data_IF_364856094126
#
_entry.id   IF_364856094126
#
_cell.length_a   1.000
_cell.length_b   1.000
_cell.length_c   1.000
_cell.angle_alpha   90.00
_cell.angle_beta   90.00
_cell.angle_gamma   90.00
#
_symmetry.space_group_name_H-M   'P 1'
#
loop_
_entity.id
_entity.type
_entity.pdbx_description
1 polymer ?
#
# COMPACT_ATOMS: atom_id res chain seq x y z
N UNK A 1 19.87 -36.73 7.16
CA UNK A 1 20.80 -35.43 6.67
C UNK A 1 19.46 -34.98 6.69
N UNK A 2 19.53 -33.61 7.73
CA UNK A 2 18.73 -32.55 7.49
C UNK A 2 19.66 -31.42 8.75
N UNK A 3 20.62 -31.28 8.05
CA UNK A 3 21.89 -30.35 9.08
C UNK A 3 21.13 -28.28 7.44
N UNK A 4 19.65 -27.90 7.95
CA UNK A 4 19.75 -26.49 7.65
C UNK A 4 20.82 -25.80 8.94
N UNK A 5 21.42 -25.31 8.29
CA UNK A 5 22.40 -24.57 9.06
C UNK A 5 21.88 -23.42 9.73
N UNK A 6 21.93 -23.65 11.31
CA UNK A 6 21.08 -22.52 12.05
C UNK A 6 22.11 -21.19 11.96
N UNK A 7 22.56 -21.14 10.75
CA UNK A 7 23.51 -19.47 10.48
C UNK A 7 21.99 -18.44 9.87
N UNK A 8 21.31 -19.02 9.54
CA UNK A 8 20.23 -17.90 8.92
C UNK A 8 19.38 -17.49 10.41
N UNK A 9 19.26 -18.28 11.06
CA UNK A 9 18.41 -17.68 12.41
C UNK A 9 19.37 -17.12 13.02
N UNK A 10 20.39 -17.41 13.28
CA UNK A 10 21.62 -16.73 13.84
C UNK A 10 22.07 -15.06 13.42
N UNK A 11 21.88 -14.71 11.87
CA UNK A 11 21.71 -13.05 11.10
C UNK A 11 20.66 -12.72 11.75
N UNK A 12 19.84 -12.92 12.29
CA UNK A 12 18.48 -12.40 13.17
C UNK A 12 18.94 -11.65 14.65
N UNK A 13 19.36 -12.80 15.29
CA UNK A 13 19.91 -12.28 16.48
C UNK A 13 21.11 -11.60 16.76
N UNK A 14 21.86 -11.45 15.51
CA UNK A 14 23.01 -10.42 15.43
C UNK A 14 22.65 -8.73 14.99
N UNK A 15 21.08 -8.50 14.60
CA UNK A 15 21.16 -7.18 14.27
C UNK A 15 20.42 -6.30 15.45
N UNK A 16 20.57 -6.87 16.36
CA UNK A 16 20.79 -6.16 17.91
C UNK A 16 21.57 -5.30 18.22
N UNK A 17 21.89 -4.65 17.18
CA UNK A 17 23.47 -3.58 17.25
C UNK A 17 22.26 -1.95 17.94
N UNK A 18 22.44 -1.89 19.08
CA UNK A 18 22.20 -0.70 19.35
C UNK A 18 22.67 0.41 18.37
N UNK A 19 21.63 0.99 17.68
CA UNK A 19 22.75 2.20 16.93
C UNK A 19 21.77 3.34 17.63
N UNK A 20 22.62 3.50 19.18
CA UNK A 20 23.07 4.98 19.74
C UNK A 20 24.15 5.18 18.51
N UNK A 21 23.89 6.57 18.86
CA UNK A 21 24.70 7.94 17.96
C UNK A 21 25.71 7.74 18.64
N UNK A 22 26.85 6.98 18.76
CA UNK A 22 28.47 7.81 19.17
C UNK A 22 29.46 7.72 18.23
N UNK A 23 30.24 8.35 18.15
CA UNK A 23 31.32 8.98 17.30
C UNK A 23 32.26 7.81 17.37
N UNK A 24 31.86 6.50 16.64
CA UNK A 24 33.16 5.35 16.63
C UNK A 24 34.05 5.72 15.86
N UNK A 25 35.94 6.18 16.93
CA UNK A 25 36.38 6.22 15.69
C UNK A 25 37.00 5.71 14.30
N UNK A 26 37.44 6.48 13.35
CA UNK A 26 37.17 5.93 12.04
C UNK A 26 38.71 5.09 11.93
N UNK A 27 38.79 3.83 11.19
CA UNK A 27 40.06 3.37 10.48
C UNK A 27 39.75 1.81 10.56
N UNK A 28 39.54 1.24 11.46
CA UNK A 28 39.55 -0.13 11.51
C UNK A 28 37.79 -1.14 10.97
N UNK A 29 36.63 -0.11 11.43
CA UNK A 29 35.56 -0.14 11.07
C UNK A 29 35.63 -0.19 9.23
N UNK A 30 35.98 0.73 8.65
CA UNK A 30 35.21 1.27 7.92
C UNK A 30 36.14 -0.34 6.20
N UNK A 31 37.26 -0.71 6.69
CA UNK A 31 37.63 -2.21 5.79
C UNK A 31 37.30 -3.06 6.31
N UNK A 32 36.53 -3.66 7.33
CA UNK A 32 35.70 -4.84 7.37
C UNK A 32 33.96 -4.75 6.86
N UNK A 33 33.88 -2.99 7.17
CA UNK A 33 32.36 -2.82 5.86
C UNK A 33 32.72 -3.23 4.80
N UNK A 34 33.65 -3.21 3.70
CA UNK A 34 34.44 -3.05 2.44
C UNK A 34 34.54 -4.96 2.00
N UNK A 35 34.92 -5.33 2.71
CA UNK A 35 34.73 -6.88 2.60
C UNK A 35 33.64 -7.52 2.35
N UNK A 36 32.29 -6.85 3.04
CA UNK A 36 31.27 -7.48 3.25
C UNK A 36 30.27 -7.17 2.14
N UNK A 37 30.16 -6.11 0.92
CA UNK A 37 29.72 -5.76 -0.12
C UNK A 37 28.73 -4.57 0.87
N UNK A 38 29.40 -3.89 1.85
CA UNK A 38 28.32 -2.66 2.47
C UNK A 38 28.64 -1.49 1.64
N UNK A 39 27.47 -0.82 1.72
CA UNK A 39 27.38 0.44 1.07
C UNK A 39 26.95 1.19 2.20
N UNK A 40 27.57 2.49 2.79
CA UNK A 40 27.18 3.29 3.77
C UNK A 40 27.19 4.88 2.67
N UNK A 41 26.11 5.69 2.79
CA UNK A 41 25.97 6.59 2.12
C UNK A 41 25.56 7.57 2.50
N UNK A 42 26.67 8.19 3.19
CA UNK A 42 25.67 9.64 3.82
C UNK A 42 25.30 10.32 2.61
N UNK A 43 24.23 11.08 2.68
CA UNK A 43 23.33 12.14 1.76
C UNK A 43 23.69 13.35 2.07
N UNK A 44 23.37 13.74 3.39
CA UNK A 44 23.34 15.11 4.00
C UNK A 44 23.83 15.01 5.55
N UNK A 45 24.15 16.28 6.13
CA UNK A 45 24.18 16.65 7.47
C UNK A 45 22.71 16.30 8.46
N UNK A 46 21.64 15.69 7.73
CA UNK A 46 20.34 15.56 8.26
C UNK A 46 19.98 14.20 7.88
N UNK A 47 20.63 13.60 6.84
CA UNK A 47 19.84 12.55 6.43
C UNK A 47 21.10 11.27 6.16
N UNK A 48 20.57 10.13 6.95
CA UNK A 48 21.89 9.47 6.13
C UNK A 48 21.21 7.98 5.79
N UNK A 49 21.58 7.27 4.71
CA UNK A 49 20.76 6.00 4.10
C UNK A 49 22.18 4.86 4.20
N UNK A 50 21.86 3.90 4.80
CA UNK A 50 22.63 2.57 5.14
C UNK A 50 21.88 1.30 4.01
N UNK A 51 22.66 0.58 2.39
CA UNK A 51 22.17 -0.19 1.90
C UNK A 51 23.16 -1.36 2.00
N UNK A 52 22.87 -2.51 2.21
CA UNK A 52 23.34 -3.73 1.74
C UNK A 52 22.65 -4.04 0.85
N UNK A 53 23.01 -5.58 0.11
CA UNK A 53 22.59 -6.42 -0.89
C UNK A 53 23.64 -7.70 -0.94
N UNK A 54 23.03 -8.58 -1.20
CA UNK A 54 23.90 -9.86 -1.43
C UNK A 54 22.91 -10.23 -2.74
N UNK A 55 23.68 -11.23 -3.89
CA UNK A 55 23.37 -11.72 -4.41
C UNK A 55 23.79 -13.32 -4.49
N UNK A 56 23.28 -14.84 -4.15
CA UNK A 56 23.99 -15.62 -4.24
C UNK A 56 23.50 -15.85 -5.15
N UNK A 57 24.25 -17.90 -5.70
CA UNK A 57 23.03 -18.61 -6.55
C UNK A 57 21.47 -18.92 -5.75
N UNK A 58 21.63 -19.40 -4.25
CA UNK A 58 20.36 -19.83 -3.92
C UNK A 58 19.66 -18.81 -3.07
N UNK A 59 20.39 -17.56 -3.12
CA UNK A 59 19.45 -16.82 -2.13
C UNK A 59 19.95 -15.30 -2.68
N UNK A 60 18.95 -14.45 -2.13
CA UNK A 60 19.32 -13.03 -2.49
C UNK A 60 18.47 -12.29 -1.26
N UNK A 61 19.42 -11.06 -0.79
CA UNK A 61 18.73 -10.34 0.49
C UNK A 61 19.30 -8.46 0.14
N UNK A 62 18.35 -7.63 0.45
CA UNK A 62 18.55 -6.30 0.41
C UNK A 62 18.07 -5.91 1.42
N UNK A 63 18.99 -4.91 2.33
CA UNK A 63 18.66 -3.97 3.77
C UNK A 63 18.91 -2.77 3.23
N UNK A 64 17.98 -2.24 3.37
CA UNK A 64 17.86 -0.49 3.57
C UNK A 64 17.60 0.03 4.51
N UNK A 65 18.07 0.67 5.03
CA UNK A 65 17.91 1.74 6.16
C UNK A 65 18.22 3.50 6.10
N UNK A 66 17.37 4.38 6.28
CA UNK A 66 16.92 5.09 5.91
C UNK A 66 16.70 5.85 7.51
N UNK A 67 17.89 7.46 7.58
CA UNK A 67 17.48 8.16 8.80
C UNK A 67 16.68 9.14 7.86
N UNK A 68 15.73 9.88 8.25
CA UNK A 68 15.87 11.24 7.52
C UNK A 68 15.31 11.94 8.75
N UNK A 69 16.04 13.49 8.86
CA UNK A 69 14.94 14.65 9.27
C UNK A 69 14.94 16.05 8.47
N UNK A 70 13.54 15.92 8.52
CA UNK A 70 13.47 17.31 7.88
C UNK A 70 13.05 18.84 8.77
N UNK A 71 13.92 19.30 7.91
CA UNK A 71 14.12 20.87 8.38
C UNK A 71 12.32 22.07 8.35
N UNK A 72 12.51 23.00 8.90
CA UNK A 72 11.07 23.58 9.02
C UNK A 72 10.57 24.08 7.40
N UNK A 73 9.81 22.84 6.90
CA UNK A 73 8.90 23.05 5.62
C UNK A 73 7.71 24.28 5.84
N UNK A 74 7.29 25.49 4.91
CA UNK A 74 6.94 26.11 4.92
C UNK A 74 5.17 25.39 4.27
N UNK A 75 4.32 25.13 5.09
CA UNK A 75 3.34 24.60 3.94
C UNK A 75 2.40 25.85 3.50
N UNK A 76 2.68 26.02 1.86
CA UNK A 76 1.78 26.71 1.02
C UNK A 76 0.19 26.17 1.10
N UNK A 77 -0.32 25.71 2.09
CA UNK A 77 -1.79 25.93 2.00
C UNK A 77 -2.33 27.47 2.75
N UNK A 78 -2.96 28.26 1.79
CA UNK A 78 -3.77 29.22 1.74
C UNK A 78 -5.00 28.74 2.14
N UNK A 79 -4.95 28.59 3.43
CA UNK A 79 -6.51 29.26 3.92
C UNK A 79 -6.43 29.92 5.18
N UNK A 80 -6.46 31.06 6.04
CA UNK A 80 -6.96 31.82 6.48
C UNK A 80 -6.44 31.46 8.03
N UNK A 81 -5.16 32.51 8.27
CA UNK A 81 -4.61 32.58 9.88
C UNK A 81 -4.42 31.10 10.53
N UNK A 82 -2.58 30.79 10.02
CA UNK A 82 -1.49 30.25 10.46
C UNK A 82 -0.83 29.62 9.51
N UNK A 83 0.69 29.97 9.11
CA UNK A 83 1.24 29.29 8.84
C UNK A 83 1.73 28.35 10.39
N UNK A 84 1.29 27.12 9.64
CA UNK A 84 2.09 26.14 10.61
C UNK A 84 3.28 25.21 10.05
N UNK A 85 4.28 25.75 10.76
CA UNK A 85 5.60 24.91 10.35
C UNK A 85 5.16 23.38 10.85
N UNK A 86 6.07 22.67 9.89
CA UNK A 86 6.26 20.92 10.26
C UNK A 86 7.82 20.58 10.40
N UNK A 87 7.98 19.81 11.36
CA UNK A 87 9.36 19.04 11.42
C UNK A 87 8.56 17.98 11.76
N UNK A 88 9.60 16.82 10.80
CA UNK A 88 9.16 15.28 11.27
C UNK A 88 11.05 15.01 11.41
N UNK A 89 10.98 14.07 12.02
CA UNK A 89 11.91 13.13 12.17
C UNK A 89 11.53 11.40 11.68
N UNK A 90 11.92 10.84 10.59
CA UNK A 90 11.54 9.27 10.76
C UNK A 90 12.72 8.63 10.09
N UNK A 91 12.44 7.39 10.60
CA UNK A 91 12.96 6.10 10.62
C UNK A 91 12.56 5.40 9.62
N UNK A 92 12.88 4.62 8.88
CA UNK A 92 12.35 3.70 7.71
C UNK A 92 13.85 2.07 7.68
N UNK A 93 13.02 1.18 7.61
CA UNK A 93 13.51 -0.17 7.78
C UNK A 93 13.03 -0.46 6.84
N UNK A 94 13.99 -1.16 5.45
CA UNK A 94 13.06 -2.09 4.29
C UNK A 94 13.92 -3.08 4.49
N UNK A 95 13.52 -4.50 4.77
CA UNK A 95 14.11 -5.55 4.34
C UNK A 95 13.81 -6.81 3.50
N UNK A 96 13.83 -7.19 2.67
CA UNK A 96 13.54 -8.19 1.42
C UNK A 96 14.61 -9.52 1.28
N UNK A 97 14.28 -10.50 1.32
CA UNK A 97 15.07 -11.92 1.02
C UNK A 97 14.33 -13.01 0.09
N UNK A 98 15.04 -13.32 -1.11
CA UNK A 98 14.45 -14.15 -1.70
C UNK A 98 15.57 -15.55 -1.37
N UNK A 99 14.93 -16.94 -1.22
CA UNK A 99 15.64 -18.03 -0.86
C UNK A 99 15.20 -19.22 -1.75
N UNK A 100 16.05 -19.56 -2.82
CA UNK A 100 15.61 -20.54 -3.65
C UNK A 100 15.72 -22.06 -3.56
N UNK A 101 14.64 -22.79 -2.85
CA UNK A 101 15.08 -23.79 -2.29
C UNK A 101 15.43 -25.09 -3.53
N UNK A 102 14.82 -24.53 -5.08
CA UNK A 102 15.11 -25.29 -6.15
C UNK A 102 14.68 -24.26 -7.03
N UNK A 103 15.35 -24.72 -8.18
CA UNK A 103 14.90 -24.17 -9.58
C UNK A 103 13.04 -23.19 -9.63
N UNK A 104 12.43 -24.51 -9.51
CA UNK A 104 10.87 -24.23 -9.29
C UNK A 104 10.14 -23.63 -7.84
N UNK A 105 11.07 -23.42 -6.76
CA UNK A 105 10.79 -23.10 -5.65
C UNK A 105 11.32 -22.15 -4.53
N UNK A 106 10.35 -21.27 -4.51
CA UNK A 106 11.64 -20.20 -3.58
C UNK A 106 10.77 -19.62 -2.18
N UNK A 107 11.48 -19.33 -1.29
CA UNK A 107 10.47 -18.02 -0.68
C UNK A 107 11.06 -16.68 -0.27
N UNK A 108 9.64 -15.73 -0.30
CA UNK A 108 10.32 -14.14 -0.18
C UNK A 108 9.92 -13.99 1.46
N UNK A 109 10.45 -13.33 1.34
CA UNK A 109 10.24 -12.32 3.57
C UNK A 109 10.77 -11.00 3.09
N UNK A 110 9.77 -10.18 3.30
CA UNK A 110 9.96 -8.67 3.01
C UNK A 110 9.48 -8.09 4.65
N UNK A 111 10.17 -7.02 5.13
CA UNK A 111 9.85 -6.46 6.25
C UNK A 111 9.87 -4.93 6.10
N UNK A 112 9.05 -4.06 6.07
CA UNK A 112 9.15 -2.41 5.99
C UNK A 112 8.57 -1.44 7.39
N UNK A 113 9.46 -1.36 7.97
CA UNK A 113 9.57 -0.52 9.24
C UNK A 113 9.16 0.24 9.22
N UNK A 114 8.25 1.53 9.66
CA UNK A 114 8.73 3.14 9.65
C UNK A 114 7.41 3.76 10.67
N UNK A 115 8.87 4.44 11.22
CA UNK A 115 8.54 5.33 12.54
C UNK A 115 9.04 6.66 12.00
N UNK A 116 8.11 7.79 12.54
CA UNK A 116 7.87 9.48 12.58
C UNK A 116 7.27 10.07 13.19
N UNK A 117 7.70 10.91 13.81
CA UNK A 117 7.80 11.69 15.03
C UNK A 117 7.31 13.13 14.25
N UNK A 118 6.10 13.54 14.35
CA UNK A 118 6.14 15.13 13.99
C UNK A 118 5.53 15.75 14.40
N UNK A 119 6.23 17.04 14.44
CA UNK A 119 6.05 18.25 15.53
C UNK A 119 5.55 19.21 14.44
N UNK A 120 4.49 19.96 15.09
CA UNK A 120 3.68 20.70 14.01
C UNK A 120 3.61 22.20 15.31
N UNK A 121 4.44 23.48 14.27
CA UNK A 121 4.26 24.30 15.72
C UNK A 121 3.09 25.49 15.30
N UNK A 122 2.90 26.56 16.36
CA UNK A 122 2.29 27.87 15.68
C UNK A 122 2.74 28.78 15.56
N UNK A 123 2.55 29.71 14.88
CA UNK A 123 3.34 30.96 14.63
C UNK A 123 3.70 31.76 15.46
N UNK A 124 3.29 31.68 17.08
CA UNK A 124 3.92 31.75 18.08
C UNK A 124 5.05 31.44 18.65
N UNK A 125 5.49 29.85 17.69
CA UNK A 125 6.95 29.36 18.29
C UNK A 125 6.34 28.41 19.28
N UNK A 126 5.90 28.25 19.98
CA UNK A 126 5.12 26.52 20.52
C UNK A 126 4.61 25.52 19.69
N UNK A 127 4.76 24.41 20.33
CA UNK A 127 4.26 23.01 19.43
C UNK A 127 2.94 23.18 19.54
N UNK A 128 1.89 23.44 18.55
CA UNK A 128 0.52 22.97 18.69
C UNK A 128 0.10 21.34 18.72
N UNK A 129 0.96 20.71 18.32
CA UNK A 129 0.28 19.85 18.37
C UNK A 129 1.94 18.38 18.10
N UNK A 130 1.43 17.10 18.04
CA UNK A 130 2.58 16.02 18.53
C UNK A 130 1.69 15.12 17.66
N UNK A 131 2.33 14.37 16.49
CA UNK A 131 1.85 13.50 16.08
C UNK A 131 2.88 12.06 15.59
N UNK A 132 2.66 10.85 16.35
CA UNK A 132 3.53 9.89 16.66
C UNK A 132 2.96 8.80 15.34
N UNK A 133 4.04 8.59 14.37
CA UNK A 133 2.97 7.30 13.44
C UNK A 133 4.26 6.27 13.45
N UNK A 134 3.68 5.05 13.44
CA UNK A 134 4.13 3.61 13.50
C UNK A 134 3.87 3.28 12.39
N UNK A 135 4.78 2.41 11.33
CA UNK A 135 3.91 1.54 10.22
C UNK A 135 4.71 0.24 10.44
N UNK A 136 4.66 -0.78 10.46
CA UNK A 136 4.98 -2.28 10.18
C UNK A 136 4.02 -3.25 9.59
N UNK A 137 4.99 -3.22 8.16
CA UNK A 137 4.56 -4.62 7.05
C UNK A 137 5.29 -5.67 7.85
N UNK A 138 5.12 -6.68 7.17
CA UNK A 138 5.86 -7.79 6.86
C UNK A 138 4.93 -8.90 5.74
N UNK A 139 5.48 -9.43 5.00
CA UNK A 139 5.01 -10.67 4.77
C UNK A 139 6.13 -11.59 4.01
N UNK A 140 5.41 -13.03 3.88
CA UNK A 140 6.17 -14.12 4.07
C UNK A 140 5.38 -15.02 3.18
N UNK A 141 5.92 -15.31 1.42
CA UNK A 141 5.83 -15.81 0.19
C UNK A 141 5.99 -17.60 0.12
N UNK A 142 5.65 -18.79 -0.32
CA UNK A 142 6.04 -19.54 -0.73
C UNK A 142 5.48 -19.68 -1.97
N UNK A 143 6.25 -20.05 -2.83
CA UNK A 143 6.16 -19.94 -3.90
C UNK A 143 6.92 -21.09 -4.78
N UNK A 144 5.61 -21.66 -5.80
CA UNK A 144 5.81 -23.02 -6.73
C UNK A 144 5.85 -22.80 -8.31
N UNK A 145 6.74 -22.67 -9.02
CA UNK A 145 6.62 -22.38 -10.67
C UNK A 145 7.32 -23.64 -10.86
N UNK A 146 6.49 -25.20 -10.96
CA UNK A 146 6.66 -26.45 -11.72
C UNK A 146 6.74 -26.43 -13.28
N UNK A 147 6.40 -25.08 -14.06
CA UNK A 147 6.76 -25.16 -15.82
C UNK A 147 6.95 -23.47 -15.55
N UNK A 148 6.69 -23.30 -17.16
CA UNK A 148 6.63 -22.46 -17.55
C UNK A 148 5.36 -21.21 -17.40
N UNK A 149 4.45 -22.24 -17.65
CA UNK A 149 2.52 -21.93 -17.69
C UNK A 149 2.09 -21.65 -16.22
N UNK A 150 2.40 -22.07 -15.54
CA UNK A 150 1.60 -22.39 -13.65
C UNK A 150 2.45 -21.68 -12.61
N UNK A 151 2.31 -20.65 -11.64
CA UNK A 151 2.57 -20.14 -10.79
C UNK A 151 1.84 -20.14 -9.67
N UNK A 152 2.22 -21.07 -8.38
CA UNK A 152 0.75 -21.01 -7.22
C UNK A 152 1.63 -20.53 -6.17
N UNK A 153 1.29 -19.65 -5.16
CA UNK A 153 2.01 -19.51 -3.99
C UNK A 153 1.00 -19.21 -2.89
N UNK A 154 1.29 -19.43 -1.69
CA UNK A 154 1.05 -19.40 -0.86
C UNK A 154 1.43 -18.04 0.37
N UNK A 155 0.80 -16.99 0.75
CA UNK A 155 1.07 -15.59 0.99
C UNK A 155 0.95 -15.28 3.03
N UNK A 156 1.14 -15.02 3.53
CA UNK A 156 0.79 -14.63 5.24
C UNK A 156 1.28 -12.85 4.84
N UNK A 157 0.58 -11.83 5.31
CA UNK A 157 0.95 -10.12 5.14
C UNK A 157 0.35 -9.84 6.34
N UNK A 158 1.35 -9.06 7.34
CA UNK A 158 0.53 -8.19 8.39
C UNK A 158 0.85 -6.98 8.06
N UNK A 159 0.10 -5.89 8.56
CA UNK A 159 0.01 -4.63 8.19
C UNK A 159 -0.73 -4.32 9.84
N UNK A 160 0.50 -3.24 10.09
CA UNK A 160 -0.14 -2.80 11.66
C UNK A 160 0.30 -1.14 11.50
N UNK A 161 -0.39 -0.48 11.72
CA UNK A 161 -0.23 0.94 12.08
C UNK A 161 -1.45 1.47 12.74
N UNK A 162 0.23 2.31 13.68
CA UNK A 162 -0.54 3.74 15.05
C UNK A 162 -0.09 4.60 14.56
N UNK A 163 -1.03 5.65 14.49
CA UNK A 163 -1.30 7.20 15.16
C UNK A 163 -1.84 7.35 16.64
N UNK A 164 -0.78 8.18 16.73
CA UNK A 164 -1.27 8.85 18.08
C UNK A 164 -0.99 10.35 17.50
N UNK A 165 -2.34 11.08 17.95
CA UNK A 165 -2.29 12.37 17.91
C UNK A 165 -2.48 13.01 19.74
N UNK A 166 -1.11 13.91 20.18
CA UNK A 166 -1.57 14.77 20.98
C UNK A 166 -1.46 16.38 21.04
N UNK A 167 -2.86 16.78 20.90
CA UNK A 167 -2.94 18.13 20.69
C UNK A 167 -3.10 18.51 21.92
N UNK A 168 -2.75 18.38 23.44
CA UNK A 168 -2.66 19.38 24.45
C UNK A 168 -3.98 18.91 25.39
N UNK A 169 -4.88 19.40 24.99
CA UNK A 169 -6.40 19.50 25.17
C UNK A 169 -7.11 18.14 25.10
N UNK A 170 -6.73 17.80 23.62
CA UNK A 170 -6.92 16.37 22.71
C UNK A 170 -5.72 15.50 22.74
N UNK A 171 -6.51 13.90 23.20
CA UNK A 171 -5.64 12.97 22.60
C UNK A 171 -5.94 11.88 21.74
N UNK A 172 -5.82 11.81 21.09
CA UNK A 172 -6.22 10.64 19.92
C UNK A 172 -5.87 9.49 19.57
N UNK A 173 -5.82 8.23 19.55
CA UNK A 173 -4.71 7.21 18.97
C UNK A 173 -6.07 6.58 17.85
N UNK A 174 -5.12 5.82 16.74
CA UNK A 174 -5.60 5.11 16.15
C UNK A 174 -4.73 3.93 15.54
N UNK A 175 -5.32 2.71 16.08
CA UNK A 175 -4.47 1.66 15.49
C UNK A 175 -5.64 0.26 14.62
N UNK A 176 -4.58 -0.12 13.62
CA UNK A 176 -5.19 -0.97 12.96
C UNK A 176 -3.89 -2.12 12.41
N UNK A 177 -4.76 -3.24 13.22
CA UNK A 177 -3.65 -4.69 12.54
C UNK A 177 -4.43 -5.12 11.78
N UNK A 178 -3.84 -5.26 10.50
CA UNK A 178 -4.43 -6.18 9.51
C UNK A 178 -3.31 -7.41 8.79
N UNK A 179 -4.11 -8.38 8.99
CA UNK A 179 -3.61 -9.94 9.23
C UNK A 179 -4.11 -10.25 7.48
N UNK A 180 -3.51 -10.64 6.76
CA UNK A 180 -3.96 -11.48 5.23
C UNK A 180 -3.22 -12.89 5.36
N UNK A 181 -4.22 -13.74 4.82
CA UNK A 181 -3.48 -15.48 4.43
C UNK A 181 -4.00 -15.00 2.92
N UNK A 182 -3.21 -15.32 2.05
CA UNK A 182 -3.86 -15.58 0.25
C UNK A 182 -2.94 -16.85 -0.43
N UNK A 183 -4.16 -17.76 -0.67
CA UNK A 183 -3.24 -18.46 -1.78
C UNK A 183 -4.13 -18.06 -3.18
N UNK A 184 -2.84 -18.46 -3.86
CA UNK A 184 -3.01 -17.67 -5.55
C UNK A 184 -2.29 -18.82 -6.81
N UNK A 185 -2.84 -18.79 -8.03
CA UNK A 185 -2.54 -19.17 -8.84
C UNK A 185 -2.68 -18.37 -10.01
N UNK A 186 -1.16 -17.89 -10.46
CA UNK A 186 -1.23 -17.42 -11.54
C UNK A 186 -1.00 -18.28 -13.12
N UNK A 187 -1.45 -17.96 -14.12
CA UNK A 187 -1.75 -19.62 -15.26
C UNK A 187 -1.38 -18.35 -16.54
N UNK A 188 -0.15 -18.50 -17.03
CA UNK A 188 0.24 -17.85 -18.31
C UNK A 188 0.57 -18.85 -19.28
N UNK A 189 -0.84 -18.66 -19.87
CA UNK A 189 -1.07 -19.47 -21.41
C UNK A 189 -0.91 -18.02 -22.84
N UNK A 190 -0.66 -19.06 -23.67
CA UNK A 190 0.13 -17.99 -24.86
C UNK A 190 -1.19 -17.09 -25.28
N UNK A 191 -2.22 -17.62 -25.28
CA UNK A 191 -3.79 -16.79 -25.27
C UNK A 191 -4.28 -16.30 -24.47
N UNK A 192 -3.77 -16.18 -22.75
CA UNK A 192 -4.33 -15.81 -21.81
C UNK A 192 -4.11 -16.00 -20.87
N UNK A 193 -3.88 -14.46 -19.36
CA UNK A 193 -3.09 -14.73 -18.31
C UNK A 193 -4.37 -14.84 -17.15
N UNK A 194 -4.35 -15.61 -16.70
CA UNK A 194 -5.16 -16.31 -15.76
C UNK A 194 -4.53 -16.00 -14.20
N UNK A 195 -5.33 -15.03 -13.23
CA UNK A 195 -4.71 -15.11 -11.85
C UNK A 195 -6.22 -15.40 -10.83
N UNK A 196 -5.97 -16.07 -10.46
CA UNK A 196 -7.08 -16.35 -9.20
C UNK A 196 -6.22 -16.48 -7.87
N UNK A 197 -7.26 -16.32 -7.06
CA UNK A 197 -6.85 -16.30 -5.52
C UNK A 197 -8.36 -16.19 -4.79
N UNK A 198 -7.62 -17.30 -4.00
CA UNK A 198 -8.10 -16.71 -2.18
C UNK A 198 -7.78 -16.42 -1.33
N UNK A 199 -8.90 -15.39 -0.22
CA UNK A 199 -7.86 -14.83 1.05
C UNK A 199 -8.85 -14.98 2.14
N UNK A 200 -8.36 -14.59 3.16
CA UNK A 200 -8.80 -14.40 4.18
C UNK A 200 -8.27 -13.07 5.03
N UNK A 201 -9.05 -12.03 5.19
CA UNK A 201 -8.33 -10.87 5.81
C UNK A 201 -8.81 -10.65 7.45
N UNK A 202 -8.10 -10.71 8.41
CA UNK A 202 -8.71 -10.22 9.74
C UNK A 202 -8.19 -8.53 9.57
N UNK A 203 -9.18 -7.57 10.07
CA UNK A 203 -8.84 -5.98 10.11
C UNK A 203 -9.41 -5.98 11.51
N UNK A 204 -8.33 -5.69 12.35
CA UNK A 204 -8.54 -4.91 14.00
C UNK A 204 -8.26 -3.36 13.48
N UNK A 205 -9.25 -2.60 13.67
CA UNK A 205 -9.61 -1.18 13.89
C UNK A 205 -10.17 -0.48 15.68
N UNK A 206 -9.12 0.32 15.94
CA UNK A 206 -9.25 0.87 17.19
C UNK A 206 -8.97 2.42 17.38
N UNK A 207 -9.72 3.60 17.41
CA UNK A 207 -9.59 4.37 17.49
C UNK A 207 -10.37 4.62 19.51
N UNK A 208 -9.37 5.82 19.89
CA UNK A 208 -9.67 5.89 20.68
C UNK A 208 -9.64 7.72 21.11
N UNK A 209 -10.58 8.37 21.39
CA UNK A 209 -10.25 10.11 21.51
C UNK A 209 -10.69 10.28 23.10
N UNK A 210 -9.59 11.16 23.47
CA UNK A 210 -9.67 11.87 25.24
C UNK A 210 -10.07 13.51 24.96
N UNK A 211 -10.51 14.13 25.47
CA UNK A 211 -10.99 14.96 25.46
C UNK A 211 -10.92 15.74 27.23
N UNK A 212 -10.61 16.98 27.43
CA UNK A 212 -11.30 17.48 28.72
C UNK A 212 -12.55 17.77 28.56
N UNK A 213 -13.19 18.36 27.48
CA UNK A 213 -13.84 19.06 27.48
C UNK A 213 -15.59 18.07 27.06
N UNK A 214 -15.26 16.95 26.53
CA UNK A 214 -15.99 15.99 25.83
C UNK A 214 -16.12 14.52 26.76
N UNK A 215 -16.98 13.40 26.22
CA UNK A 215 -16.99 12.14 26.79
C UNK A 215 -15.62 11.38 25.92
N UNK A 216 -14.98 10.88 26.55
CA UNK A 216 -13.86 9.79 26.04
C UNK A 216 -15.15 8.77 24.80
N UNK A 217 -13.89 8.88 23.62
CA UNK A 217 -14.80 7.77 22.60
C UNK A 217 -13.80 7.07 22.21
N UNK A 218 -14.24 5.59 22.19
CA UNK A 218 -13.53 4.13 21.99
C UNK A 218 -14.53 3.40 20.91
N UNK A 219 -13.90 3.45 19.99
CA UNK A 219 -13.97 2.25 18.85
C UNK A 219 -13.34 1.23 18.56
N UNK A 220 -13.53 -0.19 19.04
CA UNK A 220 -12.52 -1.18 18.82
C UNK A 220 -13.85 -2.06 17.56
N UNK A 221 -13.28 -2.75 16.41
CA UNK A 221 -13.91 -3.64 15.85
C UNK A 221 -12.88 -4.51 15.03
N UNK A 222 -13.12 -5.86 15.45
CA UNK A 222 -12.49 -6.78 14.22
C UNK A 222 -13.35 -6.71 13.15
N UNK A 223 -12.70 -6.94 11.99
CA UNK A 223 -13.93 -7.54 10.70
C UNK A 223 -13.02 -8.82 9.59
N UNK A 224 -13.73 -9.66 9.67
CA UNK A 224 -13.05 -10.26 8.71
C UNK A 224 -13.92 -10.78 7.47
N UNK A 225 -12.57 -10.36 6.03
CA UNK A 225 -12.99 -10.91 4.48
C UNK A 225 -12.66 -12.00 4.13
N UNK A 226 -13.41 -12.82 3.84
CA UNK A 226 -13.25 -14.05 3.24
C UNK A 226 -13.79 -13.95 1.66
N UNK A 227 -12.52 -14.34 0.63
CA UNK A 227 -13.21 -14.18 -0.89
C UNK A 227 -12.28 -14.51 -1.89
N UNK A 228 -13.10 -14.26 -2.99
CA UNK A 228 -11.88 -15.06 -4.10
C UNK A 228 -11.57 -13.64 -5.08
N UNK A 229 -10.84 -13.73 -5.79
CA UNK A 229 -10.41 -12.70 -6.64
C UNK A 229 -9.81 -13.39 -7.76
N UNK A 230 -10.42 -12.67 -9.07
CA UNK A 230 -10.23 -12.96 -10.55
C UNK A 230 -9.28 -12.00 -11.35
N UNK A 231 -8.20 -12.40 -11.85
CA UNK A 231 -7.93 -11.45 -12.75
C UNK A 231 -7.75 -11.92 -14.25
N UNK A 232 -8.57 -12.10 -15.42
CA UNK A 232 -7.75 -11.86 -16.54
C UNK A 232 -7.09 -10.98 -17.73
N UNK A 233 -6.01 -11.52 -17.93
CA UNK A 233 -5.25 -10.53 -19.46
C UNK A 233 -5.41 -11.37 -20.42
N UNK A 234 -5.78 -10.89 -21.49
CA UNK A 234 -6.10 -11.31 -23.39
C UNK A 234 -5.53 -10.32 -24.46
N UNK A 235 -4.54 -10.68 -25.12
CA UNK A 235 -4.64 -9.76 -26.68
C UNK A 235 -5.51 -10.45 -27.51
N UNK A 236 -6.65 -10.03 -27.52
CA UNK A 236 -7.11 -10.79 -28.58
C UNK A 236 -6.93 -10.42 -30.19
N UNK A 237 -6.35 -9.46 -30.35
CA UNK A 237 -5.41 -9.66 -31.26
C UNK A 237 -4.12 -8.46 -31.27
N UNK A 238 -3.19 -8.58 -31.94
CA UNK A 238 -2.13 -7.67 -32.03
C UNK A 238 -2.11 -6.11 -31.57
N UNK A 239 -3.33 -5.78 -31.69
CA UNK A 239 -3.29 -4.41 -31.48
C UNK A 239 -4.89 -4.22 -30.58
N UNK A 240 -5.52 -5.53 -29.81
CA UNK A 240 -6.36 -5.15 -29.16
C UNK A 240 -6.42 -6.29 -27.77
N UNK A 241 -6.39 -5.40 -26.68
CA UNK A 241 -6.00 -5.77 -25.43
C UNK A 241 -7.05 -5.63 -24.31
N UNK A 242 -7.69 -7.30 -23.81
CA UNK A 242 -8.73 -6.77 -22.80
C UNK A 242 -8.10 -7.41 -21.22
N UNK A 243 -8.17 -6.70 -20.50
CA UNK A 243 -8.34 -6.92 -18.98
C UNK A 243 -9.77 -6.82 -18.37
N UNK A 244 -9.69 -8.34 -17.25
CA UNK A 244 -10.87 -7.85 -16.64
C UNK A 244 -10.57 -8.65 -14.94
N UNK A 245 -11.04 -7.81 -13.69
CA UNK A 245 -11.36 -8.46 -12.98
C UNK A 245 -12.21 -8.96 -12.14
N UNK A 246 -12.83 -9.69 -10.75
CA UNK A 246 -13.40 -9.72 -10.40
C UNK A 246 -13.19 -9.98 -9.14
N UNK A 247 -14.36 -9.66 -8.09
CA UNK A 247 -13.92 -9.55 -6.28
C UNK A 247 -15.13 -10.06 -6.02
N UNK A 248 -15.36 -11.49 -5.36
CA UNK A 248 -16.02 -12.12 -4.58
C UNK A 248 -16.10 -12.31 -3.60
N UNK A 249 -16.70 -11.52 -1.75
CA UNK A 249 -15.98 -11.43 -0.63
C UNK A 249 -17.46 -11.89 0.25
N UNK A 250 -17.22 -12.94 1.18
CA UNK A 250 -18.55 -12.29 2.38
C UNK A 250 -17.59 -11.88 3.84
N UNK A 251 -17.98 -10.93 4.03
CA UNK A 251 -17.46 -9.87 5.27
C UNK A 251 -18.37 -9.28 6.66
N UNK A 252 -17.45 -9.70 7.33
CA UNK A 252 -18.55 -9.59 8.90
C UNK A 252 -17.66 -8.76 9.85
N UNK A 253 -18.23 -8.00 11.07
CA UNK A 253 -17.68 -7.50 11.49
C UNK A 253 -17.71 -9.06 13.09
N UNK A 254 -16.92 -9.43 13.25
CA UNK A 254 -16.23 -10.49 14.23
C UNK A 254 -16.62 -10.43 15.50
N UNK A 255 -16.05 -9.17 16.07
CA UNK A 255 -15.95 -8.45 17.22
C UNK A 255 -15.96 -6.67 17.27
N UNK A 256 -17.14 -6.44 18.04
CA UNK A 256 -17.05 -4.73 18.46
C UNK A 256 -17.40 -4.49 19.73
N UNK A 257 -16.90 -3.89 20.43
CA UNK A 257 -17.48 -3.01 21.47
C UNK A 257 -18.71 -2.50 21.33
N UNK A 258 -19.22 -2.46 20.48
CA UNK A 258 -21.06 -2.21 20.29
C UNK A 258 -21.27 -3.59 20.06
N UNK A 259 -22.12 -3.99 20.85
CA UNK A 259 -22.71 -5.22 20.05
C UNK A 259 -23.70 -5.43 19.14
N UNK A 260 -24.42 -4.90 19.00
CA UNK A 260 -25.52 -4.11 17.61
C UNK A 260 -24.65 -4.57 16.36
N UNK A 261 -23.37 -4.50 15.84
CA UNK A 261 -22.53 -4.32 15.12
C UNK A 261 -22.17 -5.44 14.87
N UNK A 262 -21.97 -6.73 15.88
CA UNK A 262 -21.45 -8.39 15.48
C UNK A 262 -22.40 -8.87 14.36
N UNK A 263 -21.47 -9.64 13.72
CA UNK A 263 -22.35 -10.39 12.68
C UNK A 263 -22.57 -9.61 11.46
N UNK A 264 -22.67 -7.80 11.24
CA UNK A 264 -23.26 -7.35 10.39
C UNK A 264 -22.03 -7.28 9.24
N UNK A 265 -22.20 -6.84 8.12
CA UNK A 265 -21.36 -5.79 7.28
C UNK A 265 -20.87 -4.74 7.40
N UNK A 266 -19.47 -4.63 7.26
CA UNK A 266 -18.83 -3.26 8.07
C UNK A 266 -19.81 -2.27 6.91
N UNK A 267 -19.73 -0.78 7.37
CA UNK A 267 -20.41 0.23 6.15
C UNK A 267 -19.16 0.33 5.10
N UNK A 268 -19.91 0.84 4.37
CA UNK A 268 -19.39 1.07 2.74
C UNK A 268 -18.43 0.14 2.38
N UNK A 269 -18.61 -0.95 2.80
CA UNK A 269 -17.81 -2.27 2.25
C UNK A 269 -18.66 -2.69 1.19
N UNK A 270 -18.17 -2.85 -0.01
CA UNK A 270 -19.05 -4.42 -1.15
C UNK A 270 -18.37 -5.20 -1.29
N UNK A 271 -19.38 -6.48 -0.83
CA UNK A 271 -19.28 -7.57 -1.24
C UNK A 271 -18.91 -8.40 -2.81
N UNK A 272 -19.03 -7.30 -3.70
CA UNK A 272 -19.19 -7.64 -4.90
C UNK A 272 -18.73 -6.31 -5.85
N UNK A 273 -17.11 -6.74 -6.55
CA UNK A 273 -16.83 -6.14 -7.66
C UNK A 273 -16.47 -6.28 -8.77
N UNK A 274 -16.25 -5.27 -9.83
CA UNK A 274 -16.40 -6.00 -11.13
C UNK A 274 -15.37 -4.95 -12.01
N UNK A 275 -14.61 -5.17 -12.55
CA UNK A 275 -13.45 -3.74 -13.43
C UNK A 275 -13.51 -4.79 -15.16
N UNK A 276 -13.75 -4.31 -16.41
CA UNK A 276 -13.19 -4.64 -17.88
C UNK A 276 -12.86 -2.94 -18.05
N UNK A 277 -11.54 -3.68 -18.81
CA UNK A 277 -11.23 -2.90 -19.53
C UNK A 277 -10.26 -3.42 -20.68
N UNK A 278 -10.42 -2.39 -21.78
CA UNK A 278 -9.87 -2.93 -23.34
C UNK A 278 -9.02 -1.74 -23.59
N UNK A 279 -8.04 -2.04 -24.30
CA UNK A 279 -7.10 -1.07 -24.92
C UNK A 279 -6.95 -1.48 -26.60
N UNK A 280 -6.99 -0.38 -27.47
CA UNK A 280 -7.03 -0.62 -28.91
C UNK A 280 -5.67 0.60 -29.61
N UNK A 281 -5.36 -0.37 -29.98
CA UNK A 281 -3.98 0.70 -30.30
C UNK A 281 -4.44 0.87 -32.08
N UNK A 282 -4.44 1.81 -32.51
CA UNK A 282 -4.96 2.07 -33.75
C UNK A 282 -3.80 3.30 -34.89
N UNK A 283 -2.80 2.92 -35.09
CA UNK A 283 -1.79 3.63 -35.62
C UNK A 283 -1.23 4.36 -34.20
N UNK A 284 -0.52 5.79 -33.99
CA UNK A 284 -0.61 6.11 -33.22
C UNK A 284 -1.71 6.46 -32.11
N UNK A 285 -2.39 6.12 -32.03
CA UNK A 285 -3.37 6.42 -31.15
C UNK A 285 -3.91 5.09 -30.19
N UNK A 286 -4.17 4.97 -28.66
CA UNK A 286 -4.36 4.09 -28.48
C UNK A 286 -5.63 4.60 -27.27
N UNK A 287 -6.76 4.08 -27.96
CA UNK A 287 -8.23 3.97 -27.18
C UNK A 287 -7.99 2.87 -25.69
N UNK A 288 -8.63 3.56 -25.23
CA UNK A 288 -8.67 3.04 -23.80
C UNK A 288 -10.58 2.91 -23.30
N UNK A 289 -11.29 2.08 -23.21
CA UNK A 289 -12.88 2.03 -22.46
C UNK A 289 -12.57 1.28 -20.83
N UNK A 290 -13.37 1.55 -20.25
CA UNK A 290 -13.22 1.21 -18.60
C UNK A 290 -14.64 0.85 -18.32
N UNK A 291 -14.71 -0.29 -17.97
CA UNK A 291 -15.98 -0.09 -16.97
C UNK A 291 -15.85 -0.55 -15.49
N UNK A 292 -16.64 -0.25 -14.77
CA UNK A 292 -16.68 -0.34 -12.98
C UNK A 292 -17.86 -0.42 -12.41
N UNK A 293 -18.18 -1.64 -11.63
CA UNK A 293 -19.32 -1.98 -11.02
C UNK A 293 -18.55 -2.53 -9.58
N UNK A 294 -19.42 -1.39 -8.92
CA UNK A 294 -19.45 -1.92 -7.60
C UNK A 294 -20.39 -2.40 -6.79
N UNK A 295 -20.80 -3.55 -5.84
CA UNK A 295 -22.32 -4.11 -5.71
C UNK A 295 -23.08 -2.98 -4.14
N UNK A 296 -23.80 -3.09 -3.93
CA UNK A 296 -24.47 -2.12 -2.74
C UNK A 296 -23.46 -2.17 -1.61
N UNK A 297 -23.90 -1.18 -0.44
CA UNK A 297 -23.05 -1.05 0.27
C UNK A 297 -23.87 -0.84 1.35
N UNK A 298 -23.58 -1.08 2.87
CA UNK A 298 -24.43 0.04 3.62
C UNK A 298 -23.95 1.10 4.28
N UNK A 299 -24.38 1.91 5.05
CA UNK A 299 -24.49 3.38 5.26
C UNK A 299 -23.76 3.13 6.76
N UNK A 300 -24.37 2.29 7.44
CA UNK A 300 -24.36 2.12 8.80
C UNK A 300 -23.92 0.77 9.24
N UNK A 301 -23.05 0.35 9.90
CA UNK A 301 -22.81 -0.75 10.84
C UNK A 301 -23.50 -1.56 11.48
N UNK A 302 -24.86 -1.35 11.66
CA UNK A 302 -26.75 -2.49 12.06
C UNK A 302 -26.81 -2.95 10.83
N UNK A 303 -26.75 -2.34 9.96
CA UNK A 303 -27.07 -2.82 8.64
C UNK A 303 -28.77 -2.51 8.03
N UNK A 304 -28.83 -1.26 8.43
CA UNK A 304 -30.07 -0.80 8.45
C UNK A 304 -30.40 -0.33 7.36
N UNK A 305 -29.70 0.35 6.76
CA UNK A 305 -30.04 1.01 5.16
C UNK A 305 -28.70 0.69 4.37
N UNK A 306 -29.00 0.77 2.42
CA UNK A 306 -27.99 0.47 1.64
C UNK A 306 -27.95 1.78 0.93
N UNK A 307 -26.91 1.96 -0.07
CA UNK A 307 -26.50 2.65 -0.94
C UNK A 307 -26.60 1.37 -2.28
N UNK A 308 -27.49 1.38 -3.30
CA UNK A 308 -27.53 1.29 -4.52
C UNK A 308 -26.26 0.54 -4.75
N UNK A 309 -25.93 -0.76 -5.75
CA UNK A 309 -25.11 -0.40 -6.66
C UNK A 309 -24.83 0.36 -7.60
N UNK A 310 -23.61 0.50 -8.16
CA UNK A 310 -23.68 1.58 -9.71
C UNK A 310 -22.49 0.76 -10.55
N UNK A 311 -22.98 1.66 -11.71
CA UNK A 311 -21.60 1.00 -13.01
C UNK A 311 -21.02 2.06 -13.58
N UNK A 312 -19.39 2.84 -13.57
CA UNK A 312 -19.15 3.77 -14.35
C UNK A 312 -18.09 3.28 -15.42
N UNK A 313 -18.62 3.89 -16.74
CA UNK A 313 -18.30 3.56 -17.75
C UNK A 313 -17.57 5.05 -17.84
N UNK A 314 -16.25 4.74 -18.45
CA UNK A 314 -14.66 5.56 -19.50
C UNK A 314 -14.42 5.28 -20.30
N UNK A 315 -14.01 6.52 -21.03
CA UNK A 315 -12.97 6.49 -22.30
C UNK A 315 -11.99 6.69 -22.08
N UNK A 316 -10.96 6.83 -22.78
CA UNK A 316 -9.46 7.42 -22.67
C UNK A 316 -9.04 7.25 -24.38
N UNK A 317 -7.91 8.28 -24.82
CA UNK A 317 -7.29 8.52 -25.70
C UNK A 317 -6.08 8.81 -25.33
N UNK A 318 -5.08 7.75 -25.55
CA UNK A 318 -3.36 8.52 -25.83
C UNK A 318 -3.07 8.77 -27.21
N UNK A 319 -3.09 10.02 -27.41
CA UNK A 319 -1.98 10.09 -29.00
C UNK A 319 -0.61 10.54 -28.42
N UNK A 320 0.46 9.39 -29.22
CA UNK A 320 1.67 9.39 -29.24
C UNK A 320 1.97 10.39 -30.36
N UNK A 321 2.98 11.29 -30.08
CA UNK A 321 3.18 12.67 -31.43
C UNK A 321 4.37 13.13 -31.26
N UNK A 322 5.27 14.11 -32.03
CA UNK A 322 6.51 14.93 -31.90
C UNK A 322 5.79 16.50 -31.57
N UNK A 323 6.59 16.71 -30.89
CA UNK A 323 6.25 18.50 -30.63
C UNK A 323 7.55 19.12 -30.27
N UNK A 324 8.06 20.09 -31.58
CA UNK A 324 9.63 20.56 -31.52
C UNK A 324 10.43 19.40 -31.49
N UNK A 325 10.67 18.30 -32.42
CA UNK A 325 11.17 17.11 -32.61
C UNK A 325 11.11 16.40 -31.40
N UNK A 326 10.66 16.42 -30.32
CA UNK A 326 11.01 15.06 -28.97
C UNK A 326 9.43 14.96 -29.05
N UNK A 327 9.47 13.87 -28.67
CA UNK A 327 8.13 12.44 -28.38
C UNK A 327 7.38 13.21 -26.77
N UNK A 328 6.29 13.36 -27.44
CA UNK A 328 4.87 13.99 -26.42
C UNK A 328 3.95 13.22 -26.54
N UNK A 329 3.26 12.80 -25.18
CA UNK A 329 2.25 11.89 -25.30
C UNK A 329 1.00 13.01 -24.58
N UNK A 330 0.07 13.11 -25.20
CA UNK A 330 -1.85 13.75 -24.30
C UNK A 330 -2.48 12.33 -24.07
N UNK A 331 -2.79 12.65 -23.11
CA UNK A 331 -3.69 11.54 -22.53
C UNK A 331 -4.86 12.45 -22.32
N UNK A 332 -6.17 12.04 -22.97
CA UNK A 332 -7.46 12.62 -23.07
C UNK A 332 -8.16 11.24 -21.94
N UNK A 333 -8.74 11.56 -21.41
CA UNK A 333 -9.93 10.59 -20.44
C UNK A 333 -11.51 11.59 -20.35
N UNK A 334 -12.15 10.37 -20.02
CA UNK A 334 -13.68 10.74 -19.87
C UNK A 334 -14.06 9.91 -18.62
N UNK A 335 -14.38 9.98 -17.47
CA UNK A 335 -15.19 9.39 -16.34
C UNK A 335 -16.62 9.77 -16.06
N UNK A 336 -17.39 8.54 -15.89
CA UNK A 336 -18.62 8.78 -15.56
C UNK A 336 -19.17 9.06 -16.95
N UNK A 337 -18.89 8.24 -18.19
CA UNK A 337 -19.55 8.95 -19.56
C UNK A 337 -21.20 8.97 -19.75
N UNK A 338 -21.69 8.41 -19.04
CA UNK A 338 -23.19 8.03 -19.00
C UNK A 338 -23.72 9.32 -17.64
N UNK A 339 -22.63 9.91 -17.43
CA UNK A 339 -22.90 10.56 -16.61
C UNK A 339 -23.99 10.01 -14.93
N UNK A 340 -23.64 9.33 -14.37
CA UNK A 340 -24.91 8.53 -13.40
C UNK A 340 -24.33 9.30 -12.70
N UNK A 341 -25.53 9.22 -11.81
CA UNK A 341 -25.84 9.84 -10.70
C UNK A 341 -26.23 8.19 -9.61
N UNK A 342 -24.80 8.61 -8.29
CA UNK A 342 -24.12 7.45 -7.34
C UNK A 342 -23.75 7.90 -6.61
N UNK A 343 -23.60 7.61 -5.34
CA UNK A 343 -23.08 7.96 -3.88
C UNK A 343 -22.00 7.13 -3.51
N UNK A 344 -20.87 7.39 -3.18
CA UNK A 344 -20.12 7.04 -2.17
C UNK A 344 -20.25 6.77 -0.98
N UNK A 345 -20.33 7.52 -0.10
CA UNK A 345 -20.77 7.60 1.08
C UNK A 345 -21.82 8.22 1.14
N UNK A 346 -22.81 7.86 2.70
CA UNK A 346 -24.23 8.61 2.97
C UNK A 346 -24.52 10.14 2.83
N UNK A 347 -23.28 11.23 2.39
CA UNK A 347 -23.63 12.51 2.12
C UNK A 347 -22.59 12.61 1.40
N UNK A 348 -22.24 11.67 0.32
CA UNK A 348 -20.79 11.97 -0.85
C UNK A 348 -21.16 11.07 -1.89
N UNK A 349 -21.80 12.65 -2.68
CA UNK A 349 -22.29 11.96 -3.85
C UNK A 349 -20.82 11.76 -4.73
N UNK A 350 -20.76 11.13 -5.99
CA UNK A 350 -20.03 10.15 -6.61
C UNK A 350 -19.70 11.11 -8.04
N UNK A 351 -18.54 11.49 -8.37
CA UNK A 351 -17.90 12.55 -9.70
C UNK A 351 -19.56 12.18 -10.66
N UNK A 352 -19.73 13.66 -11.27
CA UNK A 352 -20.31 13.75 -12.71
C UNK A 352 -20.01 13.38 -13.61
N UNK A 353 -19.81 13.19 -14.93
CA UNK A 353 -19.08 13.09 -16.12
C UNK A 353 -17.99 14.29 -15.85
N UNK A 354 -16.43 14.02 -15.80
CA UNK A 354 -15.52 14.58 -15.66
C UNK A 354 -14.17 14.55 -16.91
N UNK A 355 -13.70 15.47 -17.03
CA UNK A 355 -12.66 15.28 -18.21
C UNK A 355 -11.54 15.81 -17.40
N UNK A 356 -10.68 14.66 -18.18
CA UNK A 356 -8.76 14.85 -18.05
C UNK A 356 -8.20 15.10 -19.36
N UNK A 357 -7.37 15.85 -19.22
CA UNK A 357 -6.13 15.73 -20.15
C UNK A 357 -4.89 16.07 -19.52
N UNK A 358 -3.58 15.27 -19.71
CA UNK A 358 -2.27 15.22 -19.28
C UNK A 358 -1.17 15.34 -20.49
N UNK A 359 -0.25 16.08 -20.54
CA UNK A 359 0.58 15.87 -21.58
C UNK A 359 1.87 15.84 -21.26
N UNK A 360 2.66 15.22 -21.26
CA UNK A 360 4.21 14.72 -20.73
C UNK A 360 4.93 14.30 -21.98
N UNK A 361 6.15 14.91 -21.82
CA UNK A 361 7.34 14.68 -22.55
C UNK A 361 8.79 14.68 -21.60
N UNK A 362 9.56 13.98 -22.06
CA UNK A 362 10.83 13.33 -21.78
C UNK A 362 11.50 14.83 -21.96
N UNK A 363 12.35 15.30 -20.61
CA UNK A 363 13.28 16.03 -20.79
C UNK A 363 14.96 16.17 -21.02
#
# INVERSE_FOLDING_TARGET
MLRIKLYVILILSLLTVNLQAFETNYINTYSKLIANNFKLVDLDDENAEFKMAKKEENYDYALKYKLAKSGYENSDYINYHTENFYNEDSYNLIFSSSIYLYDYMWLNFDMNYKDSLRSIMESSGGVAYLKKSTKEESSVGLYFKPNSIITSSISFENLNTNIDYDKFINQSSKNTDNKKLKFSITSDLDFVTLDTSVYQIFKDNRYLSRSEDNEDYLQNTQELYRGLEIALSKDLTENLKLTSSAKFSNIEILNSNIEDYKGNVPLYTPQKEFDLKTEYLYKDIKFISKVSYVGSRYIDNVNSQKLGSYTIGSLGASFYTKFIDEDAKIDLSIKNILNKDYYLYSDTKGDSTSFMMNMSMPF
#
